data_IF_112412593042
#
_entry.id   IF_112412593042
#
_cell.length_a   1.000
_cell.length_b   1.000
_cell.length_c   1.000
_cell.angle_alpha   90.00
_cell.angle_beta   90.00
_cell.angle_gamma   90.00
#
_symmetry.space_group_name_H-M   'P 1'
#
loop_
_entity.id
_entity.type
_entity.pdbx_description
1 polymer ?
#
# COMPACT_ATOMS: atom_id res chain seq x y z
N UNK A 1 21.46 3.22 20.46
CA UNK A 1 19.55 2.64 20.18
C UNK A 1 19.13 3.51 18.89
N UNK A 2 18.76 4.98 19.04
CA UNK A 2 18.01 5.90 18.65
C UNK A 2 18.82 6.27 16.56
N UNK A 3 19.87 6.43 16.97
CA UNK A 3 20.51 7.00 15.72
C UNK A 3 20.66 5.88 15.26
N UNK A 4 21.10 4.20 15.43
CA UNK A 4 20.91 3.15 14.58
C UNK A 4 19.56 2.70 14.19
N UNK A 5 18.27 3.04 14.54
CA UNK A 5 16.95 2.97 13.96
C UNK A 5 16.82 4.15 13.19
N UNK A 6 16.78 5.66 13.21
CA UNK A 6 17.14 6.60 12.70
C UNK A 6 17.85 6.64 11.05
N UNK A 7 18.78 5.54 11.20
CA UNK A 7 19.60 5.27 9.96
C UNK A 7 18.68 4.26 9.39
N UNK A 8 18.71 3.27 9.87
CA UNK A 8 17.81 1.97 9.27
C UNK A 8 16.55 2.70 8.48
N UNK A 9 15.52 4.06 9.17
CA UNK A 9 14.60 4.62 8.87
C UNK A 9 15.40 5.10 7.10
N UNK A 10 16.28 6.17 6.90
CA UNK A 10 16.76 7.04 6.01
C UNK A 10 17.34 5.52 4.92
N UNK A 11 17.41 4.30 5.11
CA UNK A 11 17.94 3.22 4.25
C UNK A 11 16.63 2.71 3.46
N UNK A 12 15.22 2.55 4.72
CA UNK A 12 14.37 1.82 4.30
C UNK A 12 13.46 3.40 3.27
N UNK A 13 13.06 4.34 3.77
CA UNK A 13 12.98 5.54 2.61
C UNK A 13 14.03 5.56 1.37
N UNK A 14 15.06 5.29 1.15
CA UNK A 14 15.69 5.21 0.10
C UNK A 14 15.37 4.20 -0.62
N UNK A 15 14.97 2.93 -0.49
CA UNK A 15 14.58 1.81 -0.86
C UNK A 15 13.39 1.65 -1.08
N UNK A 16 12.53 2.21 -0.82
CA UNK A 16 11.13 2.37 -1.08
C UNK A 16 10.94 3.64 -2.39
N UNK A 17 11.72 4.75 -2.65
CA UNK A 17 12.27 5.37 -3.67
C UNK A 17 12.30 4.43 -4.67
N UNK A 18 13.63 3.73 -4.31
CA UNK A 18 14.30 2.63 -5.68
C UNK A 18 13.28 1.96 -6.25
N UNK A 19 12.36 1.49 -5.61
CA UNK A 19 11.63 0.42 -6.20
C UNK A 19 10.18 1.59 -6.08
N UNK A 20 9.83 2.27 -6.01
CA UNK A 20 8.60 3.27 -6.40
C UNK A 20 9.12 3.71 -8.07
N UNK A 21 10.38 4.31 -8.47
CA UNK A 21 10.96 4.92 -9.57
C UNK A 21 11.41 3.05 -10.47
N UNK A 22 11.77 2.00 -9.99
CA UNK A 22 11.83 0.98 -10.87
C UNK A 22 10.32 0.90 -11.21
N UNK A 23 8.99 0.47 -10.39
CA UNK A 23 8.00 0.55 -10.89
C UNK A 23 7.64 1.43 -12.26
N UNK A 24 7.36 2.91 -11.92
CA UNK A 24 7.28 4.04 -12.37
C UNK A 24 7.89 3.67 -13.82
N UNK A 25 9.44 3.49 -13.85
CA UNK A 25 10.03 3.49 -15.32
C UNK A 25 9.75 2.38 -15.81
N UNK A 26 9.68 1.00 -15.11
CA UNK A 26 9.29 -0.02 -16.11
C UNK A 26 7.68 -0.19 -16.84
N UNK A 27 6.92 0.40 -15.80
CA UNK A 27 5.51 0.59 -16.11
C UNK A 27 4.95 1.46 -17.18
N UNK A 28 5.79 3.22 -17.58
CA UNK A 28 5.41 4.42 -17.32
C UNK A 28 4.71 4.23 -18.97
N UNK A 29 5.29 3.65 -19.77
CA UNK A 29 4.75 2.98 -21.26
C UNK A 29 3.46 2.63 -21.28
N UNK A 30 3.20 1.93 -20.10
CA UNK A 30 1.96 1.57 -20.10
C UNK A 30 0.47 2.11 -19.09
N UNK A 31 1.03 2.56 -18.51
CA UNK A 31 0.32 3.60 -17.55
C UNK A 31 -0.22 4.67 -18.47
N UNK A 32 0.27 5.44 -19.63
CA UNK A 32 0.24 6.28 -19.69
C UNK A 32 -1.19 6.46 -21.22
N UNK A 33 -1.21 4.92 -21.16
CA UNK A 33 -2.56 4.39 -21.81
C UNK A 33 -3.80 4.20 -21.33
N UNK A 34 -3.98 4.02 -19.89
CA UNK A 34 -5.09 3.53 -19.28
C UNK A 34 -5.90 4.54 -18.54
N UNK A 35 -4.97 5.82 -18.36
CA UNK A 35 -6.14 6.79 -17.37
C UNK A 35 -5.29 8.32 -17.15
N UNK A 36 -5.68 9.16 -17.48
CA UNK A 36 -5.41 10.60 -17.15
C UNK A 36 -5.58 11.11 -16.27
N UNK A 37 -6.42 10.35 -15.23
CA UNK A 37 -6.64 10.50 -13.82
C UNK A 37 -6.02 9.80 -12.65
N UNK A 38 -5.60 8.75 -12.91
CA UNK A 38 -5.26 8.10 -11.53
C UNK A 38 -3.53 8.69 -11.64
N UNK A 39 -3.65 9.37 -9.95
CA UNK A 39 -2.23 8.94 -9.50
C UNK A 39 -1.57 7.69 -9.33
N UNK A 40 -0.92 7.19 -9.92
CA UNK A 40 0.19 5.97 -9.57
C UNK A 40 0.50 5.73 -8.65
N UNK A 41 0.02 4.49 -8.56
CA UNK A 41 0.52 3.69 -7.07
C UNK A 41 2.20 3.93 -6.89
N UNK A 42 3.13 3.85 -8.36
CA UNK A 42 4.46 4.19 -8.37
C UNK A 42 4.71 5.44 -7.55
N UNK A 43 3.73 6.24 -7.89
CA UNK A 43 3.81 7.71 -7.34
C UNK A 43 3.88 7.93 -6.40
N UNK A 44 2.55 7.58 -5.75
CA UNK A 44 2.33 7.57 -4.35
C UNK A 44 3.58 6.83 -3.49
N UNK A 45 4.49 5.95 -3.77
CA UNK A 45 4.88 4.91 -3.37
C UNK A 45 6.66 5.61 -3.01
N UNK A 46 6.74 6.70 -4.24
CA UNK A 46 7.92 7.86 -4.58
C UNK A 46 7.52 8.60 -3.39
N UNK A 47 6.66 9.32 -3.22
CA UNK A 47 6.25 10.16 -2.42
C UNK A 47 6.54 9.92 -0.76
N UNK A 48 5.85 8.83 -0.70
CA UNK A 48 5.64 7.73 0.90
C UNK A 48 7.72 7.72 1.26
N UNK A 49 7.98 7.16 -0.20
CA UNK A 49 9.23 7.51 0.35
C UNK A 49 10.33 8.42 0.58
N UNK A 50 10.47 9.51 -0.32
CA UNK A 50 10.65 10.68 -0.40
C UNK A 50 9.81 11.48 1.65
N UNK A 51 9.14 11.33 1.64
CA UNK A 51 8.58 12.02 3.42
C UNK A 51 9.66 11.28 4.37
N UNK A 52 9.73 9.97 3.77
CA UNK A 52 10.34 8.58 5.23
C UNK A 52 11.65 9.21 5.12
N UNK A 53 12.50 9.57 4.49
CA UNK A 53 14.13 9.71 3.82
C UNK A 53 14.27 10.77 4.76
N UNK A 54 13.40 12.22 4.20
CA UNK A 54 13.36 13.62 4.88
C UNK A 54 13.48 13.64 6.10
N UNK A 55 12.48 12.80 6.92
CA UNK A 55 11.81 13.10 8.28
C UNK A 55 12.84 12.29 9.00
N UNK A 56 13.50 10.43 8.61
CA UNK A 56 14.93 10.28 8.41
C UNK A 56 16.11 11.03 8.98
N UNK A 57 16.45 11.82 7.89
CA UNK A 57 17.48 13.06 7.59
C UNK A 57 17.55 13.75 8.89
N UNK A 58 16.57 14.71 8.95
CA UNK A 58 16.17 15.71 9.69
C UNK A 58 16.54 15.04 11.57
N UNK A 59 15.75 13.73 11.88
CA UNK A 59 16.55 12.86 12.61
C UNK A 59 17.31 12.26 13.66
N UNK A 60 18.18 11.85 12.17
CA UNK A 60 19.32 11.26 12.02
C UNK A 60 20.38 12.41 12.59
N UNK A 61 20.56 13.83 11.15
CA UNK A 61 21.46 13.86 11.44
C UNK A 61 21.55 15.73 12.46
N UNK A 62 19.95 15.44 12.96
CA UNK A 62 19.56 16.52 14.21
C UNK A 62 20.08 15.98 15.66
N UNK A 63 20.11 14.30 15.51
CA UNK A 63 20.83 13.81 16.63
C UNK A 63 22.22 13.91 16.74
N UNK A 64 22.81 13.46 15.52
CA UNK A 64 24.25 13.16 15.60
C UNK A 64 24.62 14.44 15.99
N UNK A 65 23.99 15.76 15.12
CA UNK A 65 24.44 17.15 15.23
C UNK A 65 24.73 18.10 16.64
N UNK A 66 23.67 17.31 17.35
CA UNK A 66 23.23 18.21 18.65
C UNK A 66 22.56 19.48 18.14
N UNK A 67 21.78 19.89 16.66
CA UNK A 67 21.53 21.06 16.22
C UNK A 67 20.23 20.93 16.55
N UNK A 68 19.67 22.35 17.66
CA UNK A 68 18.48 22.33 17.57
C UNK A 68 17.32 22.52 16.66
N UNK A 69 17.69 23.45 15.67
CA UNK A 69 17.01 23.68 14.49
C UNK A 69 16.36 22.45 14.02
N UNK A 70 17.53 21.34 13.34
CA UNK A 70 17.02 20.04 12.66
C UNK A 70 16.20 19.43 13.67
N UNK A 71 16.49 19.22 14.86
CA UNK A 71 15.15 18.26 15.98
C UNK A 71 14.15 18.97 15.60
N UNK A 72 13.79 20.54 15.80
CA UNK A 72 12.46 20.81 15.54
C UNK A 72 11.62 20.84 14.45
N UNK A 73 12.65 21.12 13.15
CA UNK A 73 12.13 20.63 12.20
C UNK A 73 11.50 19.49 11.86
N UNK A 74 12.14 18.26 12.61
CA UNK A 74 12.20 16.74 12.66
C UNK A 74 10.81 16.50 13.72
N UNK A 75 10.85 17.15 14.72
CA UNK A 75 9.21 17.15 15.67
C UNK A 75 7.94 17.78 15.01
N UNK A 76 7.99 19.07 14.06
CA UNK A 76 7.14 19.93 13.40
C UNK A 76 6.54 18.72 12.38
N UNK A 77 7.76 18.18 11.33
CA UNK A 77 7.45 17.48 10.64
C UNK A 77 6.17 15.96 11.13
N UNK A 78 6.86 15.47 12.20
CA UNK A 78 6.13 14.23 13.02
C UNK A 78 4.76 14.40 13.75
N UNK A 79 4.67 15.91 14.05
CA UNK A 79 3.20 16.48 14.30
C UNK A 79 2.10 16.49 13.27
N UNK A 80 2.99 17.42 11.95
CA UNK A 80 1.98 16.93 10.66
C UNK A 80 1.62 16.26 10.49
N UNK A 81 2.70 14.89 10.41
CA UNK A 81 2.10 13.59 10.04
C UNK A 81 0.98 12.82 10.68
N UNK A 82 0.95 13.01 12.28
CA UNK A 82 -0.09 13.02 13.18
C UNK A 82 -1.13 13.10 12.81
N UNK A 83 -1.48 14.41 12.63
CA UNK A 83 -2.82 15.38 12.41
C UNK A 83 -2.80 14.81 10.84
N UNK A 84 -2.29 14.34 9.96
CA UNK A 84 -2.77 14.00 8.55
C UNK A 84 -3.46 12.26 8.47
N UNK A 85 -2.34 11.43 9.84
CA UNK A 85 -3.09 10.29 9.96
C UNK A 85 -4.58 10.18 10.41
N UNK A 86 -4.87 11.02 11.54
CA UNK A 86 -5.84 11.60 12.38
C UNK A 86 -6.71 11.92 11.26
N UNK A 87 -7.05 12.59 10.84
CA UNK A 87 -7.66 13.38 9.35
C UNK A 87 -8.19 11.85 8.20
N UNK A 88 -7.09 11.34 7.68
CA UNK A 88 -7.11 10.08 6.81
C UNK A 88 -7.86 9.03 7.37
N UNK A 89 -7.57 8.60 8.49
CA UNK A 89 -8.76 7.85 9.23
C UNK A 89 -9.83 8.03 9.98
N UNK A 90 -10.54 9.36 10.27
CA UNK A 90 -11.58 9.77 10.29
C UNK A 90 -12.43 9.72 8.49
N UNK A 91 -12.01 10.16 7.72
CA UNK A 91 -12.46 10.01 7.04
C UNK A 91 -12.75 8.99 6.07
N UNK A 92 -11.34 7.70 6.56
CA UNK A 92 -11.41 6.44 5.39
C UNK A 92 -12.83 5.54 6.30
N UNK A 93 -12.70 5.85 8.27
CA UNK A 93 -13.91 6.11 8.08
C UNK A 93 -15.23 6.17 7.88
N UNK A 94 -15.98 7.45 7.69
CA UNK A 94 -16.78 8.22 7.27
C UNK A 94 -16.95 7.47 5.82
N UNK A 95 -15.63 7.91 4.89
CA UNK A 95 -16.08 7.57 3.60
C UNK A 95 -16.31 5.92 2.88
N UNK A 96 -15.99 4.92 3.93
CA UNK A 96 -15.94 3.32 4.10
C UNK A 96 -16.47 3.28 2.67
N UNK A 97 -17.89 3.53 2.39
CA UNK A 97 -18.37 3.09 1.53
C UNK A 97 -17.95 3.38 0.08
N UNK A 98 -17.93 4.81 -0.04
CA UNK A 98 -17.20 5.40 -1.27
C UNK A 98 -15.82 4.47 -1.47
N UNK A 99 -14.89 4.10 -0.36
CA UNK A 99 -13.13 3.41 -0.60
C UNK A 99 -13.63 1.90 -0.67
N UNK A 100 -14.85 1.29 -0.59
CA UNK A 100 -15.35 0.12 -1.26
C UNK A 100 -15.37 0.07 -2.61
N UNK A 101 -16.69 0.93 -2.68
CA UNK A 101 -16.87 1.01 -4.53
C UNK A 101 -15.75 1.16 -5.27
N UNK A 102 -14.36 2.42 -4.70
CA UNK A 102 -13.50 2.49 -5.45
C UNK A 102 -13.04 1.46 -5.61
N UNK A 103 -12.42 0.92 -4.98
CA UNK A 103 -11.67 -0.64 -4.83
C UNK A 103 -12.48 -1.59 -5.99
N UNK A 104 -13.90 -1.90 -5.51
CA UNK A 104 -14.27 -3.00 -5.99
C UNK A 104 -14.00 -2.28 -7.80
N UNK A 105 -14.75 -1.32 -7.94
CA UNK A 105 -14.51 -0.46 -9.48
C UNK A 105 -12.77 -1.15 -9.90
N UNK A 106 -12.29 -0.23 -9.42
CA UNK A 106 -10.86 -0.59 -9.48
C UNK A 106 -9.98 -1.92 -9.94
N UNK A 107 -10.65 -2.95 -9.13
CA UNK A 107 -10.52 -4.59 -9.02
C UNK A 107 -10.92 -4.69 -10.53
N UNK A 108 -12.02 -4.77 -11.06
CA UNK A 108 -12.84 -4.77 -12.03
C UNK A 108 -11.80 -4.00 -13.18
N UNK A 109 -11.69 -3.43 -13.28
CA UNK A 109 -11.04 -2.63 -14.46
C UNK A 109 -9.24 -2.83 -14.29
N UNK A 110 -8.61 -3.33 -13.76
CA UNK A 110 -7.28 -4.54 -13.70
C UNK A 110 -7.18 -5.17 -13.69
N UNK A 111 -8.96 -6.26 -14.02
CA UNK A 111 -8.76 -7.26 -14.06
C UNK A 111 -9.36 -7.62 -15.95
N UNK A 112 -9.60 -6.94 -16.44
CA UNK A 112 -10.16 -6.85 -17.53
C UNK A 112 -8.36 -6.35 -18.44
N UNK A 113 -7.49 -6.02 -17.73
CA UNK A 113 -5.76 -5.55 -18.06
C UNK A 113 -5.30 -6.55 -17.78
N UNK A 114 -5.82 -7.91 -17.47
CA UNK A 114 -4.67 -8.95 -16.89
C UNK A 114 -4.02 -9.39 -18.80
N UNK A 115 -3.29 -9.23 -18.59
CA UNK A 115 -2.06 -10.17 -19.59
C UNK A 115 -1.07 -10.17 -19.13
N UNK A 116 -0.36 -10.61 -20.01
CA UNK A 116 1.40 -11.07 -19.96
C UNK A 116 1.90 -9.44 -20.21
N UNK A 117 1.20 -8.75 -21.17
CA UNK A 117 1.86 -7.31 -21.71
C UNK A 117 1.94 -6.36 -20.29
N UNK A 118 0.95 -6.87 -19.18
CA UNK A 118 1.20 -5.99 -18.16
C UNK A 118 1.61 -6.78 -16.71
N UNK A 119 2.89 -7.23 -16.71
CA UNK A 119 3.13 -8.45 -15.86
C UNK A 119 2.98 -7.64 -14.35
N UNK A 120 2.65 -6.77 -13.91
CA UNK A 120 2.51 -5.91 -12.69
C UNK A 120 1.14 -6.58 -11.99
N UNK A 121 0.21 -6.31 -12.98
CA UNK A 121 -1.39 -6.79 -13.01
C UNK A 121 -1.56 -8.07 -13.18
N UNK A 122 -1.30 -8.73 -13.77
CA UNK A 122 -0.79 -10.55 -14.14
C UNK A 122 -0.21 -11.27 -13.02
N UNK A 123 0.35 -10.76 -12.63
CA UNK A 123 1.57 -11.20 -10.90
C UNK A 123 0.64 -10.52 -9.93
N UNK A 124 -0.08 -9.71 -9.46
CA UNK A 124 -1.33 -9.06 -8.83
C UNK A 124 -2.50 -9.81 -8.69
N UNK A 125 -2.70 -10.73 -9.99
CA UNK A 125 -4.09 -11.61 -10.47
C UNK A 125 -3.53 -12.69 -9.37
N UNK A 126 -2.87 -13.03 -9.98
CA UNK A 126 -2.17 -14.37 -9.12
C UNK A 126 -2.19 -14.63 -7.97
N UNK A 127 -1.25 -13.23 -7.50
CA UNK A 127 -1.16 -13.70 -5.90
C UNK A 127 -2.35 -13.89 -5.09
N UNK A 128 -3.14 -12.45 -5.54
CA UNK A 128 -4.38 -12.55 -4.83
C UNK A 128 -5.31 -13.74 -4.89
N UNK A 129 -5.56 -14.30 -5.98
CA UNK A 129 -6.51 -15.42 -6.43
C UNK A 129 -5.51 -16.60 -5.68
N UNK A 130 -4.50 -16.59 -5.69
CA UNK A 130 -3.64 -17.98 -5.12
C UNK A 130 -3.88 -17.75 -3.56
N UNK A 131 -3.29 -16.70 -2.95
CA UNK A 131 -3.17 -16.60 -1.53
C UNK A 131 -4.34 -16.55 -0.71
N UNK A 132 -5.55 -15.98 -1.47
CA UNK A 132 -6.85 -15.57 -0.67
C UNK A 132 -8.09 -16.79 -1.27
N UNK A 133 -7.57 -18.05 -2.09
CA UNK A 133 -8.28 -19.13 -2.79
C UNK A 133 -9.93 -18.21 -2.92
N UNK A 134 -9.80 -17.24 -3.80
CA UNK A 134 -10.74 -16.62 -4.06
C UNK A 134 -10.78 -16.59 -6.04
N UNK A 135 -11.43 -15.79 -6.52
CA UNK A 135 -11.33 -16.20 -8.52
C UNK A 135 -12.11 -14.75 -8.59
N UNK A 136 -11.68 -13.84 -9.66
CA UNK A 136 -12.28 -12.79 -10.33
C UNK A 136 -12.47 -11.90 -9.18
N UNK A 137 -12.81 -10.54 -9.33
CA UNK A 137 -13.37 -9.49 -8.18
C UNK A 137 -14.56 -10.42 -7.42
N UNK A 138 -16.11 -10.25 -8.38
CA UNK A 138 -17.22 -10.57 -7.95
C UNK A 138 -17.43 -12.11 -7.77
N UNK A 139 -16.82 -12.71 -8.61
CA UNK A 139 -16.15 -14.29 -8.87
C UNK A 139 -15.96 -14.33 -10.08
N UNK A 140 -15.60 -16.04 -10.30
CA UNK A 140 -14.99 -16.99 -11.23
C UNK A 140 -15.42 -15.82 -12.45
N UNK A 141 -16.93 -15.87 -13.01
CA UNK A 141 -17.76 -15.12 -13.72
C UNK A 141 -16.93 -14.40 -14.66
N UNK A 142 -16.86 -13.26 -13.50
CA UNK A 142 -15.95 -12.04 -14.48
C UNK A 142 -15.02 -12.27 -15.33
N UNK A 143 -14.39 -13.27 -15.32
CA UNK A 143 -13.54 -13.46 -16.42
C UNK A 143 -13.77 -13.71 -17.99
N UNK A 144 -15.29 -14.30 -17.88
CA UNK A 144 -15.94 -14.17 -19.02
C UNK A 144 -16.09 -12.59 -20.01
N UNK A 145 -15.90 -11.39 -19.15
CA UNK A 145 -15.69 -10.29 -19.67
C UNK A 145 -14.51 -10.04 -19.57
N UNK A 146 -13.52 -10.83 -19.75
CA UNK A 146 -12.00 -10.11 -20.11
C UNK A 146 -11.45 -10.93 -21.39
N UNK A 147 -10.47 -10.45 -21.59
CA UNK A 147 -9.76 -10.82 -23.11
C UNK A 147 -9.58 -12.18 -22.80
N UNK A 148 -8.62 -12.58 -21.19
CA UNK A 148 -8.00 -13.56 -21.27
C UNK A 148 -9.45 -14.87 -21.13
N UNK A 149 -10.09 -14.53 -20.58
CA UNK A 149 -11.55 -15.43 -20.42
C UNK A 149 -11.77 -15.58 -21.48
N UNK A 150 -11.97 -15.55 -22.62
CA UNK A 150 -12.55 -14.88 -23.91
C UNK A 150 -11.67 -16.34 -24.72
N UNK A 151 -10.37 -15.83 -24.46
CA UNK A 151 -9.65 -17.06 -25.56
C UNK A 151 -9.26 -18.00 -24.78
N UNK A 152 -9.43 -18.46 -23.94
CA UNK A 152 -9.32 -19.35 -22.64
C UNK A 152 -10.39 -20.22 -22.69
N UNK A 153 -11.77 -19.67 -22.84
CA UNK A 153 -13.12 -19.95 -22.02
C UNK A 153 -12.61 -20.13 -20.71
N UNK A 154 -12.10 -19.81 -19.85
CA UNK A 154 -11.92 -19.70 -18.25
C UNK A 154 -11.73 -19.15 -17.61
N UNK A 155 -10.39 -19.25 -16.88
CA UNK A 155 -9.62 -18.51 -15.88
C UNK A 155 -8.49 -18.96 -15.61
N UNK A 156 -7.95 -17.71 -14.70
CA UNK A 156 -6.20 -18.08 -14.46
C UNK A 156 -6.18 -19.64 -13.56
N UNK A 157 -4.77 -19.90 -13.50
CA UNK A 157 -4.66 -21.24 -13.05
C UNK A 157 -4.80 -21.27 -11.60
N UNK A 158 -4.20 -20.01 -11.40
CA UNK A 158 -4.23 -19.14 -9.62
C UNK A 158 -5.64 -19.82 -9.15
N UNK A 159 -6.72 -19.60 -9.58
CA UNK A 159 -8.47 -19.76 -9.31
C UNK A 159 -8.22 -21.44 -8.98
N UNK A 160 -7.09 -21.99 -9.49
CA UNK A 160 -7.81 -23.64 -8.87
C UNK A 160 -7.45 -24.05 -7.39
N UNK A 161 -8.46 -24.77 -7.37
CA UNK A 161 -7.87 -25.25 -5.74
C UNK A 161 -6.62 -26.13 -5.88
N UNK A 162 -6.30 -26.65 -7.03
CA UNK A 162 -4.80 -27.57 -7.29
C UNK A 162 -4.08 -26.88 -8.66
N UNK A 163 -3.57 -26.07 -8.01
CA UNK A 163 -2.91 -25.52 -8.84
C UNK A 163 -1.91 -26.07 -10.12
N UNK A 164 -2.14 -26.52 -10.93
CA UNK A 164 -1.45 -27.19 -12.27
C UNK A 164 -1.61 -26.64 -13.23
N UNK A 165 -1.07 -26.50 -14.68
CA UNK A 165 -0.55 -26.05 -15.43
C UNK A 165 -2.11 -26.53 -16.24
N UNK A 166 -2.87 -25.62 -16.80
CA UNK A 166 -4.06 -24.95 -17.46
C UNK A 166 -5.58 -25.72 -17.01
N UNK A 167 -5.18 -25.72 -15.76
CA UNK A 167 -6.83 -26.22 -14.67
C UNK A 167 -7.78 -25.21 -14.62
N UNK A 168 -7.13 -23.94 -14.97
CA UNK A 168 -8.31 -22.92 -15.29
C UNK A 168 -8.79 -23.01 -16.58
N UNK A 169 -8.55 -23.60 -17.69
CA UNK A 169 -9.41 -24.02 -19.38
C UNK A 169 -10.60 -24.24 -18.97
N UNK A 170 -11.02 -24.09 -19.86
CA UNK A 170 -12.89 -24.70 -20.44
C UNK A 170 -13.71 -24.60 -19.17
N UNK A 171 -13.41 -23.65 -18.39
CA UNK A 171 -14.26 -23.80 -16.94
C UNK A 171 -15.28 -23.38 -17.27
N UNK A 172 -15.95 -22.28 -18.06
CA UNK A 172 -17.43 -21.94 -18.31
C UNK A 172 -17.96 -22.92 -19.19
N UNK A 173 -17.12 -24.06 -20.18
CA UNK A 173 -18.08 -24.94 -20.41
C UNK A 173 -18.38 -25.86 -19.55
N UNK A 174 -17.95 -26.33 -18.69
CA UNK A 174 -18.20 -27.14 -17.57
C UNK A 174 -19.64 -26.74 -16.84
N UNK A 175 -20.13 -28.32 -15.96
CA UNK A 175 -21.33 -27.86 -15.06
C UNK A 175 -20.66 -27.19 -13.82
N UNK A 176 -21.73 -26.24 -12.95
CA UNK A 176 -21.65 -25.94 -11.94
C UNK A 176 -20.87 -26.90 -11.16
N UNK A 177 -20.87 -27.62 -10.53
CA UNK A 177 -20.97 -29.02 -9.88
C UNK A 177 -18.76 -29.47 -10.19
N UNK A 178 -19.07 -29.66 -11.54
CA UNK A 178 -17.42 -29.60 -12.01
C UNK A 178 -16.62 -28.41 -11.92
N UNK A 179 -17.28 -27.39 -12.19
CA UNK A 179 -16.60 -25.68 -11.63
C UNK A 179 -16.23 -26.00 -10.09
N UNK A 180 -17.08 -26.28 -8.90
CA UNK A 180 -17.33 -26.26 -7.38
C UNK A 180 -15.82 -27.14 -7.19
N UNK A 181 -15.82 -28.18 -7.74
CA UNK A 181 -14.49 -28.82 -7.51
C UNK A 181 -12.83 -28.48 -8.02
N UNK A 182 -12.76 -27.85 -9.10
CA UNK A 182 -12.00 -27.38 -9.70
C UNK A 182 -11.12 -26.26 -9.17
N UNK A 183 -11.98 -24.87 -8.69
CA UNK A 183 -11.72 -24.07 -8.74
C UNK A 183 -12.47 -23.19 -7.57
N UNK A 184 -11.77 -22.37 -7.16
CA UNK A 184 -12.69 -21.24 -5.63
C UNK A 184 -13.30 -19.76 -7.17
N UNK A 185 -14.67 -20.75 -6.49
CA UNK A 185 -15.34 -19.37 -7.06
C UNK A 185 -16.16 -18.03 -6.03
N UNK A 186 -15.46 -18.00 -5.50
CA UNK A 186 -15.99 -16.66 -4.79
C UNK A 186 -14.97 -15.86 -4.59
N UNK A 187 -15.41 -14.07 -5.18
CA UNK A 187 -14.82 -13.27 -5.52
C UNK A 187 -13.91 -12.72 -4.34
N UNK A 188 -13.00 -12.22 -5.32
CA UNK A 188 -11.24 -11.63 -4.21
C UNK A 188 -11.72 -10.54 -3.73
N UNK A 189 -13.07 -9.88 -4.05
CA UNK A 189 -13.45 -8.20 -3.26
C UNK A 189 -13.72 -8.96 -1.71
N UNK A 190 -15.10 -9.51 -2.02
CA UNK A 190 -15.33 -9.87 -0.39
C UNK A 190 -14.62 -10.95 0.02
N UNK A 191 -13.45 -11.31 -0.04
CA UNK A 191 -12.75 -12.19 0.54
C UNK A 191 -11.43 -11.19 1.48
N UNK A 192 -11.13 -10.01 0.45
CA UNK A 192 -10.07 -9.37 1.23
C UNK A 192 -10.66 -8.24 1.92
N UNK A 193 -12.55 -7.97 1.63
CA UNK A 193 -12.56 -7.15 2.93
C UNK A 193 -12.95 -8.08 4.16
N UNK A 194 -13.55 -9.62 3.67
CA UNK A 194 -13.34 -9.76 5.00
C UNK A 194 -11.94 -9.94 5.98
N UNK A 195 -10.99 -10.57 5.32
CA UNK A 195 -9.60 -10.27 5.99
C UNK A 195 -9.61 -9.24 6.50
N UNK A 196 -9.48 -7.95 6.15
CA UNK A 196 -9.29 -7.12 6.31
C UNK A 196 -10.34 -6.52 7.86
N UNK A 197 -11.47 -6.86 7.91
CA UNK A 197 -12.68 -7.19 9.04
C UNK A 197 -12.08 -7.97 9.91
N UNK A 198 -11.91 -9.02 9.54
CA UNK A 198 -11.02 -9.89 10.84
C UNK A 198 -9.73 -9.46 11.51
N UNK A 199 -9.25 -8.55 10.86
CA UNK A 199 -7.74 -8.14 11.56
C UNK A 199 -8.03 -6.92 11.62
N UNK A 200 -9.07 -6.29 11.80
CA UNK A 200 -9.13 -4.61 11.80
C UNK A 200 -8.57 -4.64 13.40
N UNK A 201 -8.90 -5.20 14.59
CA UNK A 201 -8.47 -4.98 15.60
C UNK A 201 -7.03 -4.85 15.70
N UNK A 202 -6.32 -5.62 14.90
CA UNK A 202 -4.53 -5.72 14.77
C UNK A 202 -3.93 -4.70 14.39
N UNK A 203 -5.06 -3.93 13.03
CA UNK A 203 -4.64 -3.34 11.71
C UNK A 203 -4.90 -1.69 13.04
N UNK A 204 -5.75 -1.56 13.54
CA UNK A 204 -6.19 -0.58 14.26
C UNK A 204 -5.30 -0.72 15.64
N UNK A 205 -5.10 -1.59 15.89
CA UNK A 205 -3.75 -1.64 17.22
C UNK A 205 -2.54 -0.71 16.69
N UNK A 206 -2.19 -1.64 15.22
CA UNK A 206 -0.58 -0.98 15.33
C UNK A 206 -0.50 0.25 14.98
N UNK A 207 -2.03 0.66 14.46
CA UNK A 207 -2.10 2.10 13.96
C UNK A 207 -2.22 3.18 15.07
N UNK A 208 -2.96 2.48 16.53
CA UNK A 208 -2.84 3.25 17.56
C UNK A 208 -1.40 3.45 18.37
N UNK A 209 -0.98 2.28 18.12
CA UNK A 209 0.45 2.03 18.71
C UNK A 209 1.81 2.85 18.04
N UNK A 210 1.59 3.11 16.71
CA UNK A 210 2.26 4.22 16.39
C UNK A 210 2.34 5.62 16.54
N UNK A 211 0.74 5.61 16.85
CA UNK A 211 0.35 7.33 17.29
C UNK A 211 1.05 7.30 18.60
N UNK A 212 1.01 6.45 19.23
CA UNK A 212 1.57 6.59 20.77
C UNK A 212 2.66 6.78 21.15
N UNK A 213 3.64 6.12 20.09
CA UNK A 213 5.15 6.41 19.69
C UNK A 213 5.61 7.67 19.38
N UNK A 214 4.52 8.63 18.47
CA UNK A 214 4.78 9.66 17.80
C UNK A 214 4.44 10.96 18.94
N UNK A 215 3.42 10.20 19.36
CA UNK A 215 2.98 11.01 20.72
C UNK A 215 3.95 11.77 21.96
N UNK A 216 4.68 10.43 22.22
CA UNK A 216 5.50 10.50 23.40
C UNK A 216 6.96 10.36 22.82
N UNK A 217 7.61 10.05 21.76
CA UNK A 217 8.96 10.65 21.49
C UNK A 217 8.95 11.91 20.75
N UNK A 218 8.07 12.47 20.16
CA UNK A 218 8.35 14.03 20.05
C UNK A 218 8.70 14.92 21.31
N UNK A 219 7.81 15.33 22.34
CA UNK A 219 7.79 15.86 23.18
C UNK A 219 8.94 15.68 24.11
N UNK A 220 9.71 14.50 24.33
CA UNK A 220 10.42 13.83 25.15
C UNK A 220 11.63 13.99 24.49
N UNK A 221 11.62 13.83 22.88
CA UNK A 221 12.80 14.49 21.93
C UNK A 221 13.14 16.07 21.77
N UNK A 222 12.16 16.90 22.06
CA UNK A 222 12.31 18.46 22.08
C UNK A 222 12.55 18.98 23.34
N UNK A 223 11.88 18.61 24.41
CA UNK A 223 12.37 18.54 25.76
C UNK A 223 13.72 18.14 26.29
N UNK A 224 14.16 17.29 25.68
CA UNK A 224 15.54 16.72 25.75
C UNK A 224 16.71 17.76 25.17
N UNK A 225 16.22 17.94 23.92
CA UNK A 225 17.26 18.78 23.18
C UNK A 225 16.97 20.43 24.14
N UNK A 226 16.13 20.83 24.09
CA UNK A 226 15.62 22.34 24.78
C UNK A 226 15.78 22.62 26.03
N UNK A 227 16.16 21.45 26.67
CA UNK A 227 16.65 21.42 28.01
C UNK A 227 18.37 21.62 27.77
N UNK A 228 19.35 20.65 27.07
CA UNK A 228 20.69 21.15 27.04
C UNK A 228 20.98 22.34 26.32
N UNK A 229 20.00 23.22 25.47
CA UNK A 229 19.85 24.66 24.59
C UNK A 229 19.13 25.42 25.07
N UNK A 230 19.26 26.06 26.61
CA UNK A 230 18.39 27.14 27.31
C UNK A 230 18.60 28.51 26.10
N UNK A 231 17.50 28.64 25.73
CA UNK A 231 17.13 30.44 25.98
C UNK A 231 17.33 30.92 24.44
N UNK A 232 18.66 30.59 24.02
CA UNK A 232 18.63 31.81 22.92
C UNK A 232 18.80 31.48 21.50
N UNK A 233 18.97 29.98 20.91
CA UNK A 233 18.66 29.38 19.92
C UNK A 233 17.40 29.36 18.85
N UNK A 234 15.96 29.02 19.75
CA UNK A 234 14.75 29.54 18.71
C UNK A 234 14.41 30.41 17.73
N UNK A 235 15.17 31.73 17.98
CA UNK A 235 15.04 32.85 16.97
C UNK A 235 15.93 32.67 16.29
N UNK A 236 17.11 32.00 16.13
CA UNK A 236 17.73 31.88 14.80
C UNK A 236 17.25 31.01 13.84
N UNK A 237 16.56 30.14 14.31
CA UNK A 237 15.76 29.18 13.14
C UNK A 237 14.73 29.71 12.08
N UNK A 238 14.19 30.87 12.52
CA UNK A 238 13.61 31.45 12.02
C UNK A 238 14.60 32.91 10.94
N UNK A 239 15.44 33.17 11.10
CA UNK A 239 15.97 33.82 9.90
C UNK A 239 16.66 33.04 9.05
#
# INVERSE_FOLDING_TARGET
>A
CSTVYLFCLQISGFAVIIVGAVIEAHYRAYLDFISSSYVSASSILIAVGVLIFVVGFFGCCGAVKENHCMVVTFAVLLCIIFVMQLGVGIASYILRSDVETFLHQNMLITMRNYSDEYPGIFKTWNVIQHEHACCGTDGYKDWELTNFGVEYAGVPDDCCRVNTHLCGQDMFNKSPQEVDKEIHKEGCFDKLKGDVKENVTILGGVAIGIGFVQVGATPAFVLYFGWINSEYEILYCQL
#
